data_IF_734640909083
#
_entry.id   IF_734640909083
#
_cell.length_a   1.000
_cell.length_b   1.000
_cell.length_c   1.000
_cell.angle_alpha   90.00
_cell.angle_beta   90.00
_cell.angle_gamma   90.00
#
_symmetry.space_group_name_H-M   'P 1'
#
loop_
_entity.id
_entity.type
_entity.pdbx_description
1 polymer ?
#
# COMPACT_ATOMS: atom_id res chain seq x y z
N UNK A 1 19.35 -6.40 -9.13
CA UNK A 1 19.41 -7.13 -8.67
C UNK A 1 18.97 -8.08 -7.90
N UNK A 2 17.79 -8.33 -8.17
CA UNK A 2 16.22 -9.22 -7.11
C UNK A 2 17.05 -9.92 -6.16
N UNK A 3 16.64 -9.45 -4.60
CA UNK A 3 16.72 -10.12 -3.97
C UNK A 3 16.80 -11.87 -3.81
N UNK A 4 15.22 -12.14 -4.83
CA UNK A 4 15.06 -13.22 -5.15
C UNK A 4 15.99 -14.52 -6.04
N UNK A 5 17.00 -13.63 -7.02
CA UNK A 5 17.61 -14.30 -7.19
C UNK A 5 18.84 -15.27 -6.49
N UNK A 6 19.25 -14.31 -5.24
CA UNK A 6 20.23 -14.51 -4.01
C UNK A 6 19.83 -16.18 -3.72
N UNK A 7 18.97 -15.97 -3.20
CA UNK A 7 17.81 -16.85 -2.74
C UNK A 7 17.81 -18.55 -3.35
N UNK A 8 17.50 -18.13 -5.02
CA UNK A 8 17.59 -18.83 -5.49
C UNK A 8 18.64 -19.56 -5.92
N UNK A 9 19.68 -18.55 -5.69
CA UNK A 9 21.33 -19.14 -6.29
C UNK A 9 21.43 -20.40 -4.84
N UNK A 10 21.17 -19.88 -3.66
CA UNK A 10 21.45 -20.38 -2.84
C UNK A 10 20.74 -22.42 -2.90
N UNK A 11 19.44 -22.02 -2.70
CA UNK A 11 18.59 -23.35 -2.47
C UNK A 11 18.71 -24.34 -3.80
N UNK A 12 19.51 -23.63 -5.14
CA UNK A 12 19.00 -24.55 -5.87
C UNK A 12 20.23 -24.88 -6.77
N UNK A 13 21.60 -23.94 -6.38
CA UNK A 13 22.79 -24.34 -6.70
C UNK A 13 23.46 -24.69 -5.57
N UNK A 14 23.53 -23.84 -5.07
CA UNK A 14 24.37 -23.81 -3.47
C UNK A 14 24.08 -25.79 -2.62
N UNK A 15 22.71 -25.89 -2.86
CA UNK A 15 22.20 -26.46 -2.11
C UNK A 15 21.87 -26.31 -0.68
N UNK A 16 21.97 -25.14 -0.28
CA UNK A 16 21.83 -24.82 0.98
C UNK A 16 20.64 -24.75 1.67
N UNK A 17 20.64 -25.65 3.21
CA UNK A 17 19.60 -25.78 3.69
C UNK A 17 18.74 -24.50 3.74
N UNK A 18 17.28 -24.55 3.93
CA UNK A 18 16.34 -23.51 3.49
C UNK A 18 16.48 -22.96 5.27
N UNK A 19 16.45 -23.34 6.23
CA UNK A 19 17.21 -23.18 7.50
C UNK A 19 18.21 -21.40 7.24
N UNK A 20 19.29 -21.79 6.86
CA UNK A 20 20.41 -21.29 7.01
C UNK A 20 20.24 -20.16 5.87
N UNK A 21 19.83 -19.94 4.68
CA UNK A 21 18.78 -19.40 4.02
C UNK A 21 18.03 -18.22 4.79
N UNK A 22 17.00 -19.12 5.71
CA UNK A 22 16.23 -18.03 6.60
C UNK A 22 17.16 -17.12 7.54
N UNK A 23 18.17 -18.22 8.01
CA UNK A 23 19.40 -17.13 9.21
C UNK A 23 20.07 -15.49 8.43
N UNK A 24 20.58 -15.92 6.89
CA UNK A 24 21.12 -15.16 6.52
C UNK A 24 20.46 -14.14 6.11
N UNK A 25 18.76 -14.15 5.75
CA UNK A 25 17.96 -13.32 4.87
C UNK A 25 17.44 -12.52 5.44
N UNK A 26 17.11 -12.90 7.10
CA UNK A 26 16.15 -12.78 8.20
C UNK A 26 14.73 -13.26 7.67
N UNK A 27 13.90 -13.81 6.21
CA UNK A 27 13.28 -14.19 5.73
C UNK A 27 12.17 -15.59 6.67
N UNK A 28 10.85 -15.60 6.69
CA UNK A 28 10.37 -16.77 7.15
C UNK A 28 10.92 -17.86 6.05
N UNK A 29 10.96 -19.17 6.77
CA UNK A 29 10.92 -20.22 6.28
C UNK A 29 9.82 -20.58 5.40
N UNK A 30 8.80 -20.16 5.56
CA UNK A 30 7.63 -20.21 4.17
C UNK A 30 7.37 -19.30 3.75
N UNK A 31 8.50 -17.66 3.72
CA UNK A 31 8.25 -17.07 2.23
C UNK A 31 9.47 -17.59 1.35
N UNK A 32 10.76 -17.93 2.02
CA UNK A 32 11.62 -18.96 1.24
C UNK A 32 10.97 -19.82 0.48
N UNK A 33 10.20 -20.48 0.88
CA UNK A 33 9.48 -22.05 0.37
C UNK A 33 8.31 -21.80 -0.75
N UNK A 34 7.25 -20.33 -0.12
CA UNK A 34 6.75 -20.12 -1.30
C UNK A 34 7.91 -19.23 -2.58
N UNK A 35 8.62 -18.43 -2.10
CA UNK A 35 9.62 -17.77 -3.89
C UNK A 35 10.14 -18.90 -4.64
N UNK A 36 10.76 -20.35 -3.84
CA UNK A 36 11.14 -21.25 -4.50
C UNK A 36 10.27 -21.84 -5.35
N UNK A 37 8.50 -22.36 -5.23
CA UNK A 37 7.68 -22.39 -5.82
C UNK A 37 7.50 -21.65 -6.87
N UNK A 38 6.70 -20.78 -6.71
CA UNK A 38 6.38 -19.34 -7.33
C UNK A 38 7.16 -18.94 -8.65
N UNK A 39 8.44 -19.64 -9.09
CA UNK A 39 8.96 -19.14 -9.90
C UNK A 39 9.77 -17.50 -9.48
N UNK A 40 10.41 -16.66 -10.36
CA UNK A 40 10.73 -15.27 -10.19
C UNK A 40 9.59 -14.41 -10.76
N UNK A 41 8.53 -14.30 -9.49
CA UNK A 41 7.40 -13.57 -9.26
C UNK A 41 7.88 -12.48 -8.68
N UNK A 42 8.36 -11.13 -8.78
CA UNK A 42 8.02 -10.39 -7.72
C UNK A 42 6.25 -10.63 -6.90
N UNK A 43 7.19 -10.40 -5.78
CA UNK A 43 5.57 -10.69 -4.43
C UNK A 43 4.34 -9.59 -5.41
N UNK A 44 3.42 -9.75 -6.10
CA UNK A 44 2.63 -9.06 -6.50
C UNK A 44 1.74 -8.18 -4.82
N UNK A 45 1.60 -7.19 -4.27
CA UNK A 45 0.52 -7.00 -3.13
C UNK A 45 -0.50 -6.86 -3.94
N UNK A 46 -1.70 -7.53 -3.92
CA UNK A 46 -3.21 -7.52 -4.62
C UNK A 46 -3.47 -6.91 -3.05
N UNK A 47 -3.24 -5.62 -3.08
CA UNK A 47 -4.46 -4.28 -2.47
C UNK A 47 -5.65 -4.44 -2.88
N UNK A 48 -7.02 -5.26 -2.67
CA UNK A 48 -8.27 -5.41 -3.34
C UNK A 48 -8.71 -4.12 -3.52
N UNK A 49 -9.13 -3.09 -4.48
CA UNK A 49 -10.18 -2.01 -4.61
C UNK A 49 -10.67 -2.29 -3.26
N UNK A 50 -11.38 -1.90 -2.39
CA UNK A 50 -12.29 -2.07 -1.78
C UNK A 50 -13.31 -0.48 -2.09
N UNK A 51 -14.67 -0.45 -2.92
CA UNK A 51 -14.99 0.82 -2.46
C UNK A 51 -15.19 1.16 -1.32
N UNK A 52 -14.97 2.53 -1.15
CA UNK A 52 -15.12 3.46 -0.04
C UNK A 52 -16.24 4.47 -0.35
N UNK A 53 -17.06 4.53 1.49
CA UNK A 53 -17.76 5.64 1.00
C UNK A 53 -17.51 7.05 0.27
N UNK A 54 -16.45 7.06 0.45
CA UNK A 54 -16.17 8.44 0.31
C UNK A 54 -15.32 8.69 -1.61
N UNK A 55 -15.45 7.15 -2.26
CA UNK A 55 -15.34 7.48 -3.86
C UNK A 55 -15.95 8.23 -4.67
N UNK A 56 -16.74 8.50 -4.47
CA UNK A 56 -17.97 8.70 -4.63
C UNK A 56 -17.84 10.63 -4.63
N UNK A 57 -16.75 11.01 -4.33
CA UNK A 57 -16.68 12.66 -3.77
C UNK A 57 -14.81 12.53 -3.56
N UNK A 58 -14.20 11.81 -4.51
CA UNK A 58 -12.79 11.81 -4.22
C UNK A 58 -12.49 12.81 -5.13
N UNK A 59 -13.76 13.44 -6.39
CA UNK A 59 -12.80 14.22 -7.59
C UNK A 59 -12.80 15.25 -6.83
N UNK A 60 -14.18 15.75 -6.02
CA UNK A 60 -14.82 17.21 -5.24
C UNK A 60 -13.51 17.37 -4.20
N UNK A 61 -12.96 16.08 -3.33
CA UNK A 61 -12.41 16.26 -2.53
C UNK A 61 -10.82 16.59 -2.76
N UNK A 62 -10.47 16.18 -4.22
CA UNK A 62 -9.13 16.18 -4.70
C UNK A 62 -9.07 18.18 -5.18
N UNK A 63 -10.07 18.23 -5.62
CA UNK A 63 -10.28 19.44 -6.19
C UNK A 63 -10.27 20.55 -5.27
N UNK A 64 -10.76 20.36 -3.73
CA UNK A 64 -10.74 21.15 -2.55
C UNK A 64 -9.15 21.14 -2.10
N UNK A 65 -8.85 19.72 -1.83
CA UNK A 65 -7.70 20.15 -1.34
C UNK A 65 -6.47 20.59 -2.52
N UNK A 66 -6.89 20.70 -3.42
CA UNK A 66 -5.71 21.29 -4.46
C UNK A 66 -5.98 23.04 -4.66
N UNK A 67 -7.20 23.11 -4.60
CA UNK A 67 -7.67 24.74 -4.12
C UNK A 67 -6.49 25.11 -2.91
N UNK A 68 -6.79 24.73 -1.88
CA UNK A 68 -6.34 24.75 -0.46
C UNK A 68 -4.66 24.92 -0.32
N UNK A 69 -3.99 24.09 -1.14
CA UNK A 69 -3.25 23.93 -1.08
C UNK A 69 -2.10 25.47 -1.78
N UNK A 70 -2.82 25.59 -2.57
CA UNK A 70 -2.42 26.94 -3.06
C UNK A 70 -2.61 28.35 -2.10
N UNK A 71 -3.63 27.89 -1.08
CA UNK A 71 -3.50 29.29 -0.16
C UNK A 71 -2.71 29.35 1.04
N UNK A 72 -2.68 30.65 0.98
CA UNK A 72 -1.70 30.99 2.62
C UNK A 72 -2.53 30.16 3.92
N UNK A 73 -1.81 29.34 4.70
CA UNK A 73 -2.36 28.83 5.69
C UNK A 73 -3.56 29.18 6.60
N UNK A 74 -3.59 30.39 7.19
CA UNK A 74 -4.38 31.27 7.28
C UNK A 74 -5.81 31.33 6.41
N UNK A 75 -6.23 31.08 5.91
CA UNK A 75 -7.00 30.93 4.65
C UNK A 75 -7.46 29.37 4.49
N UNK A 76 -6.85 28.35 4.96
CA UNK A 76 -6.77 27.01 4.44
C UNK A 76 -8.01 26.41 5.27
N UNK A 77 -9.41 25.78 4.40
CA UNK A 77 -10.22 25.19 4.85
C UNK A 77 -9.78 23.78 5.71
N UNK A 78 -10.81 24.06 6.97
CA UNK A 78 -10.95 23.06 7.77
C UNK A 78 -11.21 21.94 7.59
N UNK A 79 -10.55 20.62 8.19
CA UNK A 79 -11.04 19.55 7.26
C UNK A 79 -12.62 19.38 7.89
N UNK A 80 -13.25 19.82 9.24
CA UNK A 80 -14.48 19.71 10.13
C UNK A 80 -15.26 20.89 8.30
N UNK A 81 -14.75 22.07 7.99
CA UNK A 81 -15.67 22.52 6.78
C UNK A 81 -15.87 21.18 5.83
N UNK A 82 -14.57 21.00 5.25
CA UNK A 82 -14.85 20.06 4.14
C UNK A 82 -16.01 18.96 4.61
N UNK A 83 -15.87 18.88 5.66
CA UNK A 83 -16.82 17.75 5.91
C UNK A 83 -18.55 18.16 6.12
N UNK A 84 -19.06 19.09 6.76
CA UNK A 84 -19.86 20.00 6.29
C UNK A 84 -20.64 20.69 5.07
N UNK A 85 -19.24 20.53 3.73
CA UNK A 85 -19.67 20.05 2.47
C UNK A 85 -19.92 19.04 1.90
N UNK A 86 -18.90 17.83 2.37
CA UNK A 86 -19.93 16.37 2.00
C UNK A 86 -21.06 16.40 2.26
N UNK A 87 -21.18 16.65 4.02
CA UNK A 87 -22.38 16.04 4.37
C UNK A 87 -23.74 16.67 3.38
N UNK A 88 -23.68 17.74 3.16
CA UNK A 88 -24.63 18.56 2.27
C UNK A 88 -25.25 17.93 0.83
N UNK A 89 -23.79 17.00 0.48
CA UNK A 89 -23.85 16.24 -1.02
C UNK A 89 -24.06 15.09 0.01
N UNK A 90 -24.88 14.55 0.85
CA UNK A 90 -25.37 13.16 1.01
C UNK A 90 -24.16 12.36 1.87
N UNK A 91 -23.28 12.68 2.03
CA UNK A 91 -22.23 11.95 2.77
C UNK A 91 -22.67 11.22 4.24
N UNK A 92 -22.68 10.07 4.20
CA UNK A 92 -23.02 9.64 5.77
C UNK A 92 -22.19 9.39 6.57
N UNK A 93 -20.72 9.40 6.10
CA UNK A 93 -19.88 9.20 6.92
C UNK A 93 -18.79 10.38 8.08
N UNK A 94 -18.65 9.75 8.85
CA UNK A 94 -17.87 10.59 10.30
C UNK A 94 -16.60 11.02 9.62
N UNK A 95 -15.95 12.12 10.19
CA UNK A 95 -15.01 12.91 10.06
C UNK A 95 -13.67 12.70 10.93
N UNK A 96 -13.95 11.54 11.84
CA UNK A 96 -13.26 11.62 12.43
C UNK A 96 -12.71 9.89 12.99
#
# INVERSE_FOLDING_TARGET
MGFLSVVRRWALRDKMPIREISRRTGLSRNTIRKYLREGAVEPKFKTPSRPSKLDPYADRLSACLLAQARKPRKEHRTVKQMHADLVKLGYEGSYG
#
